data_IF_911993869480
#
_entry.id   IF_911993869480
#
_cell.length_a   1.000
_cell.length_b   1.000
_cell.length_c   1.000
_cell.angle_alpha   90.00
_cell.angle_beta   90.00
_cell.angle_gamma   90.00
#
_symmetry.space_group_name_H-M   'P 1'
#
loop_
_entity.id
_entity.type
_entity.pdbx_description
1 polymer ?
#
# COMPACT_ATOMS: atom_id res chain seq x y z
N UNK A 1 1.50 13.53 -37.80
CA UNK A 1 1.93 12.70 -36.90
C UNK A 1 2.95 11.58 -36.83
N UNK A 2 2.51 11.07 -37.72
CA UNK A 2 3.88 9.82 -38.13
C UNK A 2 5.05 10.27 -38.79
N UNK A 3 4.66 11.93 -39.80
CA UNK A 3 5.56 11.68 -40.88
C UNK A 3 6.71 12.75 -39.82
N UNK A 4 6.30 13.11 -38.91
CA UNK A 4 6.70 14.26 -37.66
C UNK A 4 7.70 13.18 -36.97
N UNK A 5 7.02 12.44 -36.24
CA UNK A 5 7.96 11.55 -35.77
C UNK A 5 9.27 10.79 -36.19
N UNK A 6 8.74 10.49 -37.35
CA UNK A 6 9.72 10.02 -38.62
C UNK A 6 11.26 10.80 -38.60
N UNK A 7 10.69 11.79 -39.13
CA UNK A 7 11.82 13.30 -38.78
C UNK A 7 12.48 13.53 -37.71
N UNK A 8 11.70 13.66 -36.45
CA UNK A 8 12.50 13.87 -35.23
C UNK A 8 13.73 12.43 -35.10
N UNK A 9 13.26 11.14 -35.44
CA UNK A 9 14.17 10.13 -35.24
C UNK A 9 15.05 10.28 -36.05
N UNK A 10 14.85 10.61 -37.62
CA UNK A 10 15.98 10.70 -38.76
C UNK A 10 17.06 11.65 -38.33
N UNK A 11 16.59 12.68 -37.62
CA UNK A 11 17.53 14.01 -37.34
C UNK A 11 17.51 13.94 -35.84
N UNK A 12 17.97 13.26 -34.65
CA UNK A 12 18.02 12.85 -34.13
C UNK A 12 19.92 12.72 -33.24
N UNK A 13 20.11 13.67 -32.53
CA UNK A 13 21.82 13.66 -32.72
C UNK A 13 21.82 13.73 -30.88
N UNK A 14 22.92 12.85 -30.82
CA UNK A 14 23.23 12.93 -29.36
C UNK A 14 24.51 13.15 -28.89
N UNK A 15 24.55 14.23 -27.75
CA UNK A 15 26.02 14.38 -26.91
C UNK A 15 25.73 13.64 -25.36
N UNK A 16 26.77 13.22 -25.31
CA UNK A 16 26.97 12.64 -23.71
C UNK A 16 27.99 13.21 -23.01
N UNK A 17 27.29 14.04 -21.79
CA UNK A 17 28.11 14.32 -21.28
C UNK A 17 28.64 13.90 -19.71
N UNK A 18 29.57 13.41 -19.36
CA UNK A 18 29.73 12.41 -18.18
C UNK A 18 31.67 12.64 -17.44
N UNK A 19 31.41 12.64 -16.47
CA UNK A 19 32.44 12.93 -15.53
C UNK A 19 33.32 14.57 -16.04
N UNK A 20 33.01 15.52 -17.11
CA UNK A 20 33.25 16.54 -17.39
C UNK A 20 33.71 16.65 -18.45
N UNK A 21 33.65 14.96 -18.86
CA UNK A 21 33.94 15.28 -20.59
C UNK A 21 32.70 15.31 -21.35
N UNK A 22 32.55 15.85 -22.36
CA UNK A 22 31.45 15.46 -23.47
C UNK A 22 32.25 15.36 -24.97
N UNK A 23 31.05 14.31 -25.16
CA UNK A 23 30.86 13.47 -26.59
C UNK A 23 31.30 14.29 -27.93
N UNK A 24 31.91 14.34 -29.14
CA UNK A 24 31.06 14.53 -30.15
C UNK A 24 30.03 14.49 -30.49
N UNK A 25 29.08 15.32 -30.93
CA UNK A 25 27.51 14.90 -31.35
C UNK A 25 27.97 13.35 -32.70
N UNK A 26 26.86 12.16 -32.28
CA UNK A 26 26.72 10.98 -32.78
C UNK A 26 24.81 10.62 -33.21
N UNK A 27 24.66 10.66 -34.09
CA UNK A 27 23.25 9.55 -34.27
C UNK A 27 22.76 8.08 -33.37
N UNK A 28 22.30 7.42 -32.57
CA UNK A 28 21.19 6.38 -32.33
C UNK A 28 21.11 5.97 -34.17
N UNK A 29 21.63 4.67 -34.01
CA UNK A 29 21.44 3.51 -35.25
C UNK A 29 20.15 3.20 -34.50
N UNK A 30 19.59 2.82 -33.19
CA UNK A 30 17.93 2.33 -32.77
C UNK A 30 18.09 2.56 -31.47
N UNK A 31 16.86 2.85 -31.10
CA UNK A 31 16.44 2.80 -29.82
C UNK A 31 15.34 3.87 -29.65
N UNK A 32 14.47 4.20 -28.77
CA UNK A 32 13.93 5.21 -28.69
C UNK A 32 14.18 6.16 -27.77
N UNK A 33 13.47 7.64 -27.66
CA UNK A 33 14.46 8.42 -26.64
C UNK A 33 13.98 8.55 -25.64
N UNK A 34 15.28 8.21 -24.79
CA UNK A 34 14.59 8.24 -22.97
C UNK A 34 14.09 9.27 -22.65
N UNK A 35 12.96 9.96 -21.96
CA UNK A 35 12.58 11.00 -21.10
C UNK A 35 11.75 11.57 -22.29
N UNK A 36 11.57 10.97 -23.45
CA UNK A 36 10.72 11.82 -24.57
C UNK A 36 9.12 11.12 -23.85
N UNK A 37 7.92 11.98 -24.17
CA UNK A 37 6.82 11.50 -23.78
C UNK A 37 6.08 10.27 -24.78
N UNK A 38 6.37 10.22 -26.17
CA UNK A 38 5.77 9.70 -27.10
C UNK A 38 6.65 7.83 -26.95
N UNK A 39 8.27 8.08 -26.68
CA UNK A 39 8.86 7.04 -26.35
C UNK A 39 7.84 5.41 -25.98
N UNK A 40 7.30 6.08 -24.77
CA UNK A 40 6.64 4.85 -23.90
C UNK A 40 5.21 3.72 -25.10
N UNK A 41 4.84 4.54 -25.43
CA UNK A 41 3.98 4.63 -26.25
C UNK A 41 4.56 3.64 -27.68
N UNK A 42 5.41 3.94 -28.22
CA UNK A 42 6.34 3.63 -29.41
C UNK A 42 6.85 2.57 -28.95
N UNK A 43 7.31 2.05 -27.62
CA UNK A 43 7.55 0.75 -27.38
C UNK A 43 6.32 -0.16 -27.25
N UNK A 44 4.98 0.02 -26.48
CA UNK A 44 4.23 -0.66 -26.62
C UNK A 44 3.63 -0.96 -28.00
N UNK A 45 3.50 0.30 -29.16
CA UNK A 45 3.12 -0.39 -30.30
C UNK A 45 4.64 -1.11 -30.95
N UNK A 46 5.58 -1.01 -30.85
CA UNK A 46 6.65 -2.04 -31.42
C UNK A 46 6.54 -3.23 -30.90
N UNK A 47 6.09 -4.09 -29.66
CA UNK A 47 5.84 -4.65 -28.91
C UNK A 47 4.65 -5.55 -29.29
N UNK A 48 3.65 -4.38 -30.03
CA UNK A 48 2.19 -5.06 -30.01
C UNK A 48 1.59 -6.35 -30.80
N UNK A 49 2.83 -6.78 -31.55
CA UNK A 49 2.64 -7.82 -32.29
C UNK A 49 3.10 -9.18 -31.72
N UNK A 50 3.13 -9.18 -30.81
CA UNK A 50 4.42 -10.48 -30.21
C UNK A 50 2.93 -11.22 -29.51
N UNK A 51 2.85 -12.01 -30.44
CA UNK A 51 1.58 -13.55 -30.33
C UNK A 51 2.72 -14.67 -30.23
N UNK A 52 2.24 -15.30 -28.88
CA UNK A 52 3.02 -16.86 -28.66
C UNK A 52 1.20 -17.64 -29.34
N UNK A 53 1.85 -18.79 -29.69
CA UNK A 53 0.87 -19.55 -30.30
C UNK A 53 0.15 -20.41 -28.95
N UNK A 54 -1.00 -20.42 -29.57
CA UNK A 54 -2.05 -21.11 -28.31
C UNK A 54 -1.54 -22.97 -27.90
N UNK A 55 -1.19 -22.97 -26.67
CA UNK A 55 -0.77 -24.57 -26.80
C UNK A 55 -2.08 -25.19 -25.47
N UNK A 56 -2.34 -26.38 -25.76
CA UNK A 56 -3.05 -26.94 -24.23
C UNK A 56 -3.59 -26.89 -23.16
N UNK A 57 -2.21 -26.15 -22.71
CA UNK A 57 -1.18 -26.00 -21.08
C UNK A 57 -1.64 -24.33 -20.97
N UNK A 58 -1.97 -23.36 -22.03
CA UNK A 58 -2.16 -22.13 -21.24
C UNK A 58 -3.04 -21.86 -20.70
N UNK A 59 -2.52 -21.14 -19.63
CA UNK A 59 -4.32 -20.15 -18.23
C UNK A 59 -5.11 -19.74 -19.59
N UNK A 60 -6.62 -20.22 -18.86
CA UNK A 60 -7.86 -19.31 -19.56
C UNK A 60 -8.37 -19.00 -18.50
N UNK A 61 -9.05 -17.53 -18.89
CA UNK A 61 -9.90 -17.13 -17.95
C UNK A 61 -11.02 -16.46 -18.18
N UNK A 62 -12.33 -16.95 -17.91
CA UNK A 62 -13.44 -16.76 -18.19
C UNK A 62 -13.32 -17.15 -19.87
N UNK A 63 -12.84 -18.13 -20.48
CA UNK A 63 -12.72 -19.22 -21.36
C UNK A 63 -11.66 -18.32 -22.79
N UNK A 64 -10.85 -16.89 -21.95
CA UNK A 64 -9.79 -15.87 -22.54
C UNK A 64 -8.37 -16.79 -22.38
N UNK A 65 -7.90 -17.11 -23.51
CA UNK A 65 -6.71 -17.86 -23.12
C UNK A 65 -5.49 -16.80 -23.13
N UNK A 66 -4.63 -17.05 -21.95
CA UNK A 66 -3.43 -15.97 -21.22
C UNK A 66 -2.68 -16.74 -21.15
N UNK A 67 -1.47 -16.37 -22.44
CA UNK A 67 0.12 -17.13 -22.31
C UNK A 67 1.11 -16.23 -22.05
N UNK A 68 0.77 -15.17 -21.89
CA UNK A 68 1.49 -13.86 -21.95
C UNK A 68 1.08 -12.68 -21.12
N UNK A 69 2.41 -11.88 -20.66
CA UNK A 69 1.72 -10.63 -20.13
C UNK A 69 2.92 -9.75 -20.25
N UNK A 70 2.91 -8.70 -20.33
CA UNK A 70 3.56 -7.23 -20.53
C UNK A 70 3.54 -6.20 -20.29
N UNK A 71 4.40 -5.75 -19.56
CA UNK A 71 4.64 -4.61 -18.78
C UNK A 71 5.89 -3.84 -19.27
N UNK A 72 5.41 -2.59 -20.35
CA UNK A 72 7.33 -2.20 -21.14
C UNK A 72 8.01 -3.45 -21.48
N UNK A 73 9.52 -3.39 -20.60
CA UNK A 73 10.19 -4.56 -21.10
C UNK A 73 10.17 -5.89 -20.05
N UNK A 74 9.23 -5.59 -18.93
CA UNK A 74 9.57 -6.58 -18.66
C UNK A 74 7.67 -7.87 -18.96
N UNK A 75 8.45 -9.14 -19.30
CA UNK A 75 7.27 -9.78 -19.56
C UNK A 75 7.36 -11.32 -19.05
N UNK A 76 5.99 -11.81 -18.34
CA UNK A 76 5.68 -12.91 -17.87
C UNK A 76 4.98 -13.98 -19.22
N UNK A 77 5.45 -15.14 -18.91
CA UNK A 77 4.76 -16.46 -19.94
C UNK A 77 4.64 -17.03 -18.55
N UNK A 78 3.23 -17.59 -18.83
CA UNK A 78 2.00 -18.78 -17.93
C UNK A 78 1.97 -19.19 -18.63
N UNK A 79 2.15 -20.71 -18.26
CA UNK A 79 1.01 -21.81 -18.15
C UNK A 79 1.27 -22.97 -17.53
N UNK A 80 0.01 -23.95 -17.78
CA UNK A 80 -0.07 -24.86 -16.28
C UNK A 80 0.90 -26.28 -16.44
N UNK A 81 1.52 -26.31 -17.80
CA UNK A 81 2.91 -27.50 -17.19
C UNK A 81 3.89 -26.64 -17.25
N UNK A 82 4.93 -27.45 -16.64
CA UNK A 82 6.08 -26.87 -17.08
C UNK A 82 7.36 -27.28 -18.26
N UNK A 83 6.78 -28.34 -18.80
CA UNK A 83 7.19 -29.04 -20.17
C UNK A 83 6.75 -27.79 -21.33
N UNK A 84 5.67 -26.81 -21.20
CA UNK A 84 4.91 -26.12 -21.92
C UNK A 84 5.94 -24.55 -22.08
N UNK A 85 6.58 -24.55 -20.81
CA UNK A 85 7.80 -23.42 -20.82
C UNK A 85 8.39 -23.47 -21.87
N UNK A 86 9.31 -24.67 -22.37
CA UNK A 86 10.44 -24.67 -23.50
C UNK A 86 9.67 -24.42 -24.84
N UNK A 87 8.73 -25.11 -24.99
CA UNK A 87 7.98 -24.50 -26.93
C UNK A 87 7.77 -22.27 -26.94
N UNK A 88 7.62 -22.48 -25.52
CA UNK A 88 7.10 -20.90 -25.58
C UNK A 88 7.98 -20.17 -25.15
N UNK A 89 8.91 -20.18 -24.87
CA UNK A 89 10.28 -19.83 -24.33
C UNK A 89 11.34 -19.77 -25.88
N UNK A 90 11.21 -20.76 -26.42
CA UNK A 90 11.54 -20.77 -28.24
C UNK A 90 10.78 -19.55 -28.63
N UNK A 91 9.62 -19.75 -28.80
CA UNK A 91 8.57 -18.81 -29.76
C UNK A 91 9.00 -17.62 -28.94
N UNK A 92 8.97 -17.15 -27.96
CA UNK A 92 9.44 -15.54 -27.44
C UNK A 92 10.87 -15.10 -27.62
N UNK A 93 11.94 -16.24 -27.92
CA UNK A 93 13.23 -15.85 -27.98
C UNK A 93 13.69 -15.57 -29.78
N UNK A 94 12.14 -16.11 -30.52
CA UNK A 94 12.35 -16.35 -32.30
C UNK A 94 11.88 -15.10 -32.86
N UNK A 95 10.59 -14.63 -31.46
CA UNK A 95 10.19 -13.19 -31.78
C UNK A 95 11.06 -12.06 -31.61
N UNK A 96 11.91 -11.99 -30.49
CA UNK A 96 12.77 -11.36 -29.96
C UNK A 96 13.85 -10.53 -31.10
N UNK A 97 14.32 -12.30 -31.29
CA UNK A 97 15.32 -12.22 -32.25
C UNK A 97 14.87 -11.63 -33.87
N UNK A 98 13.88 -11.78 -33.78
CA UNK A 98 13.31 -11.11 -35.35
C UNK A 98 13.16 -9.63 -35.20
N UNK A 99 12.23 -9.31 -33.87
CA UNK A 99 12.12 -7.43 -33.45
C UNK A 99 14.45 -7.34 -33.36
N UNK A 100 14.95 -7.72 -33.58
CA UNK A 100 15.81 -7.27 -32.89
C UNK A 100 16.26 -6.47 -31.39
N UNK A 101 15.42 -7.54 -30.30
CA UNK A 101 15.24 -7.45 -28.83
C UNK A 101 16.04 -8.03 -28.45
N UNK A 102 17.04 -7.77 -27.60
CA UNK A 102 18.03 -8.33 -26.76
C UNK A 102 17.02 -8.40 -25.47
N UNK A 103 17.27 -10.10 -25.08
CA UNK A 103 16.53 -10.45 -23.66
C UNK A 103 17.31 -10.17 -22.61
N UNK A 104 17.57 -9.84 -21.48
CA UNK A 104 18.08 -9.74 -20.39
C UNK A 104 18.48 -10.96 -19.36
N UNK A 105 19.62 -12.03 -20.02
CA UNK A 105 20.24 -12.91 -19.18
C UNK A 105 19.86 -13.17 -17.72
N UNK A 106 20.74 -12.01 -16.87
CA UNK A 106 20.87 -12.43 -15.52
C UNK A 106 19.32 -12.15 -14.60
N UNK A 107 18.60 -11.61 -15.42
CA UNK A 107 17.60 -11.05 -15.15
C UNK A 107 16.46 -12.05 -15.16
N UNK A 108 16.07 -13.17 -16.25
CA UNK A 108 15.11 -14.10 -16.35
C UNK A 108 14.82 -15.00 -15.24
N UNK A 109 13.75 -15.64 -14.73
CA UNK A 109 13.49 -16.41 -13.67
C UNK A 109 12.48 -16.74 -13.83
N UNK A 110 12.61 -18.25 -13.36
CA UNK A 110 10.91 -19.01 -13.41
C UNK A 110 10.59 -19.48 -11.89
N UNK A 111 9.16 -19.78 -11.81
CA UNK A 111 8.75 -20.25 -10.08
C UNK A 111 7.76 -20.85 -10.83
N UNK A 112 7.46 -22.07 -10.25
CA UNK A 112 6.42 -22.53 -9.54
C UNK A 112 5.52 -22.85 -8.90
N UNK A 113 4.13 -22.49 -8.88
CA UNK A 113 3.53 -22.82 -7.93
C UNK A 113 2.37 -24.46 -7.96
N UNK A 114 2.37 -24.45 -6.95
CA UNK A 114 1.37 -25.78 -6.79
C UNK A 114 2.97 -26.98 -6.45
N UNK A 115 1.78 -28.28 -7.35
CA UNK A 115 2.62 -29.51 -6.78
C UNK A 115 4.04 -28.94 -8.15
N UNK A 116 5.40 -29.46 -7.44
CA UNK A 116 6.72 -29.09 -7.74
C UNK A 116 6.74 -30.60 -8.81
N UNK A 117 7.56 -30.61 -10.19
CA UNK A 117 7.65 -31.62 -10.95
C UNK A 117 8.63 -32.49 -10.43
N UNK A 118 8.71 -33.79 -10.98
CA UNK A 118 10.11 -34.57 -10.79
C UNK A 118 11.23 -34.34 -11.85
N UNK A 119 10.60 -33.70 -12.58
CA UNK A 119 12.03 -33.28 -13.29
C UNK A 119 11.75 -31.70 -14.07
N UNK A 120 13.22 -30.72 -13.58
CA UNK A 120 12.56 -29.86 -14.56
C UNK A 120 12.87 -29.40 -15.87
N UNK A 121 12.52 -28.70 -16.93
CA UNK A 121 12.70 -28.60 -18.17
C UNK A 121 14.34 -27.61 -18.27
N UNK A 122 15.02 -27.82 -19.02
CA UNK A 122 16.15 -26.81 -19.25
C UNK A 122 15.39 -25.90 -20.02
N UNK A 123 15.50 -24.78 -19.54
CA UNK A 123 15.60 -23.35 -20.37
C UNK A 123 16.69 -22.16 -20.22
N UNK A 124 16.58 -21.46 -21.25
CA UNK A 124 17.62 -21.10 -21.05
C UNK A 124 17.45 -19.80 -22.30
N UNK A 125 18.02 -18.54 -21.78
CA UNK A 125 18.15 -17.41 -22.60
C UNK A 125 19.70 -17.27 -23.37
N UNK A 126 19.68 -17.25 -24.74
CA UNK A 126 20.64 -17.38 -25.37
C UNK A 126 21.51 -18.99 -24.97
N UNK A 127 23.19 -18.74 -24.69
CA UNK A 127 23.40 -19.74 -23.30
C UNK A 127 23.42 -19.71 -21.60
N UNK A 128 22.94 -18.77 -21.48
CA UNK A 128 22.15 -18.67 -19.92
C UNK A 128 21.47 -19.30 -20.00
N UNK A 129 21.47 -20.50 -18.64
CA UNK A 129 20.53 -21.51 -17.76
C UNK A 129 19.64 -20.43 -17.48
N UNK A 130 17.65 -20.52 -17.57
CA UNK A 130 17.06 -19.92 -16.55
C UNK A 130 17.23 -20.40 -15.31
N UNK A 131 17.11 -19.86 -14.34
CA UNK A 131 16.78 -20.20 -13.20
C UNK A 131 15.37 -20.38 -12.14
N UNK A 132 15.44 -21.93 -12.05
CA UNK A 132 13.70 -22.24 -11.30
C UNK A 132 14.10 -21.49 -10.16
N UNK A 133 13.38 -20.65 -9.04
CA UNK A 133 13.54 -19.68 -7.90
C UNK A 133 11.93 -20.05 -7.08
N UNK A 134 12.05 -20.30 -6.07
CA UNK A 134 11.11 -19.89 -5.14
C UNK A 134 10.27 -18.23 -4.97
N UNK A 135 11.03 -17.67 -4.98
CA UNK A 135 10.69 -16.25 -5.22
C UNK A 135 10.71 -15.12 -5.94
N UNK A 136 10.11 -15.23 -7.08
CA UNK A 136 9.77 -14.10 -8.20
C UNK A 136 9.20 -12.39 -7.86
N UNK A 137 9.93 -11.62 -8.54
CA UNK A 137 8.75 -10.23 -8.41
C UNK A 137 8.44 -10.17 -10.12
N UNK A 138 6.96 -9.11 -9.82
CA UNK A 138 6.70 -9.20 -11.07
C UNK A 138 5.81 -7.97 -10.94
N UNK A 139 6.38 -6.81 -11.64
CA UNK A 139 5.91 -5.15 -11.87
C UNK A 139 6.04 -4.90 -10.50
N UNK A 140 6.89 -4.98 -9.33
CA UNK A 140 7.34 -4.24 -8.25
C UNK A 140 6.12 -5.16 -6.94
N UNK A 141 5.70 -6.53 -7.17
CA UNK A 141 5.02 -7.18 -6.96
C UNK A 141 6.15 -8.90 -5.82
N UNK A 142 6.14 -9.18 -5.00
CA UNK A 142 6.74 -10.40 -4.59
C UNK A 142 5.98 -11.13 -4.54
N UNK A 143 6.48 -12.88 -5.07
CA UNK A 143 5.50 -13.95 -5.28
C UNK A 143 6.35 -15.07 -4.56
N UNK A 144 6.22 -15.94 -3.23
CA UNK A 144 6.86 -16.80 -2.92
C UNK A 144 5.75 -18.09 -3.03
N UNK A 145 6.43 -19.15 -4.03
CA UNK A 145 5.84 -20.25 -4.49
C UNK A 145 5.89 -21.43 -3.18
N UNK A 146 6.57 -21.50 -2.86
CA UNK A 146 7.13 -22.31 -1.50
C UNK A 146 6.56 -21.95 0.07
N UNK A 147 5.68 -20.43 0.15
CA UNK A 147 5.28 -19.56 1.45
C UNK A 147 3.72 -20.34 1.21
N UNK A 148 3.26 -20.80 2.42
CA UNK A 148 1.66 -20.74 2.45
C UNK A 148 0.79 -19.75 2.40
N UNK A 149 1.68 -18.57 2.57
CA UNK A 149 1.39 -17.06 2.07
C UNK A 149 2.42 -16.83 0.79
N UNK A 150 1.60 -16.83 -0.24
CA UNK A 150 2.28 -16.30 -1.50
C UNK A 150 2.57 -14.96 -1.41
N UNK A 151 2.33 -14.15 -0.66
CA UNK A 151 2.63 -12.67 -0.57
C UNK A 151 3.53 -12.31 0.77
N UNK A 152 3.98 -13.24 1.38
CA UNK A 152 4.10 -13.20 2.67
C UNK A 152 5.77 -12.00 2.90
N UNK A 153 6.05 -12.61 1.81
CA UNK A 153 7.77 -11.73 1.60
C UNK A 153 7.57 -10.46 0.80
N UNK A 154 6.29 -10.01 0.35
CA UNK A 154 6.14 -8.92 -0.04
C UNK A 154 5.70 -7.60 1.06
N UNK A 155 4.85 -8.53 1.78
CA UNK A 155 4.36 -7.47 2.96
C UNK A 155 5.92 -7.55 3.90
N UNK A 156 6.64 -8.43 3.91
CA UNK A 156 8.01 -7.77 4.93
C UNK A 156 9.48 -6.84 4.40
N UNK A 157 8.79 -6.92 2.95
CA UNK A 157 9.93 -5.69 1.92
C UNK A 157 9.08 -4.60 2.07
N UNK A 158 8.16 -4.57 1.97
CA UNK A 158 7.75 -3.35 1.78
C UNK A 158 7.72 -2.67 3.03
N UNK A 159 7.40 -3.47 4.29
CA UNK A 159 7.51 -3.14 5.29
C UNK A 159 9.18 -2.41 6.11
N UNK A 160 9.94 -3.30 5.37
CA UNK A 160 11.29 -2.99 5.81
C UNK A 160 11.76 -1.53 4.58
N UNK A 161 11.46 -1.49 3.44
CA UNK A 161 11.39 0.07 2.60
C UNK A 161 10.92 1.28 3.16
N UNK A 162 9.44 0.56 4.01
CA UNK A 162 8.48 1.53 4.71
C UNK A 162 9.00 1.87 5.62
N UNK A 163 9.85 1.30 6.44
CA UNK A 163 10.30 1.62 8.08
C UNK A 163 11.74 2.56 7.49
N UNK A 164 12.51 2.20 6.59
CA UNK A 164 13.77 2.64 6.35
C UNK A 164 13.17 4.09 5.50
N UNK A 165 12.34 4.39 4.76
CA UNK A 165 11.78 5.80 4.28
C UNK A 165 10.98 6.59 5.75
N UNK A 166 10.33 5.73 6.35
CA UNK A 166 10.30 6.24 7.79
C UNK A 166 10.79 7.08 8.70
N UNK A 167 12.30 5.97 8.76
CA UNK A 167 13.48 6.55 9.48
C UNK A 167 14.48 7.96 8.91
N UNK A 168 14.12 7.73 7.47
CA UNK A 168 15.01 8.78 7.03
C UNK A 168 14.08 10.28 7.04
N UNK A 169 13.11 10.44 6.70
CA UNK A 169 11.98 11.17 6.81
C UNK A 169 11.97 12.14 8.36
N UNK A 170 12.10 11.12 9.24
CA UNK A 170 12.22 11.04 10.66
C UNK A 170 13.59 12.07 11.22
N UNK A 171 14.37 11.39 10.25
CA UNK A 171 15.77 11.61 10.90
C UNK A 171 16.33 13.53 10.72
N UNK A 172 15.32 13.72 10.06
CA UNK A 172 15.66 15.42 9.41
C UNK A 172 15.73 16.33 10.41
N UNK A 173 14.47 16.12 11.65
CA UNK A 173 14.76 17.03 12.75
C UNK A 173 16.33 16.73 13.16
N UNK A 174 17.10 16.14 12.90
CA UNK A 174 18.73 15.96 13.16
C UNK A 174 19.79 16.89 13.01
N UNK A 175 18.97 17.10 11.83
CA UNK A 175 19.82 18.09 10.50
C UNK A 175 19.07 19.46 10.61
N UNK A 176 18.10 19.63 10.79
CA UNK A 176 16.74 21.25 10.24
C UNK A 176 16.89 21.41 11.65
N UNK A 177 16.37 20.51 12.83
CA UNK A 177 15.91 20.96 14.17
C UNK A 177 14.51 20.88 13.88
N UNK A 178 13.55 21.04 14.62
CA UNK A 178 12.26 20.58 14.92
C UNK A 178 11.29 20.98 13.58
N UNK A 179 10.84 19.69 12.87
CA UNK A 179 10.36 19.50 11.34
C UNK A 179 8.59 19.95 11.84
N UNK A 180 8.19 21.10 11.14
CA UNK A 180 6.32 20.81 11.58
C UNK A 180 5.73 19.72 11.01
N UNK A 181 4.61 19.57 12.24
CA UNK A 181 3.95 18.01 11.43
C UNK A 181 3.29 18.28 10.18
N UNK A 182 3.05 19.47 9.68
CA UNK A 182 2.40 19.78 8.22
C UNK A 182 3.84 19.26 7.08
N UNK A 183 4.45 19.45 7.70
CA UNK A 183 5.86 18.77 6.34
C UNK A 183 6.26 16.87 6.90
N UNK A 184 6.31 16.89 8.16
CA UNK A 184 6.28 14.83 8.40
C UNK A 184 4.81 14.64 7.82
N UNK A 185 3.33 14.78 7.18
CA UNK A 185 2.62 14.84 6.95
C UNK A 185 2.66 14.44 5.45
N UNK A 186 3.43 15.88 5.12
CA UNK A 186 3.45 15.46 3.41
C UNK A 186 4.69 14.47 3.12
N UNK A 187 5.82 14.32 3.53
CA UNK A 187 6.65 13.34 3.95
C UNK A 187 6.14 11.32 4.04
N UNK A 188 5.29 11.86 4.72
CA UNK A 188 4.61 10.50 5.24
C UNK A 188 3.82 10.44 4.05
N UNK A 189 2.98 11.10 3.34
CA UNK A 189 2.23 10.92 1.78
C UNK A 189 2.82 10.61 0.97
N UNK A 190 3.86 11.31 0.40
CA UNK A 190 4.82 11.17 -0.33
C UNK A 190 6.10 10.12 -0.48
N UNK A 191 6.13 9.47 0.34
CA UNK A 191 7.34 8.50 0.92
C UNK A 191 7.33 7.43 1.71
N UNK A 192 6.42 7.20 2.46
CA UNK A 192 6.26 6.06 3.16
C UNK A 192 4.67 5.79 2.81
N UNK A 193 3.75 6.23 2.62
CA UNK A 193 2.37 5.37 2.14
C UNK A 193 2.64 4.96 1.08
N UNK A 194 3.61 5.62 -0.33
CA UNK A 194 3.51 4.00 -1.07
C UNK A 194 3.84 3.08 -0.97
N UNK A 195 5.01 3.01 -0.20
CA UNK A 195 5.27 1.74 0.21
C UNK A 195 4.24 0.67 1.27
N UNK A 196 3.48 1.54 1.96
CA UNK A 196 2.83 0.46 2.91
C UNK A 196 1.21 0.56 1.91
N UNK A 197 1.26 1.27 0.89
CA UNK A 197 -0.29 0.99 0.27
C UNK A 197 0.40 0.04 -1.19
N UNK A 198 1.64 -0.39 -1.84
CA UNK A 198 2.03 -1.18 -3.00
C UNK A 198 1.31 -2.19 -2.55
N UNK A 199 1.16 -2.44 -4.25
CA UNK A 199 0.38 -4.11 -4.63
C UNK A 199 -1.09 -4.26 -3.26
N UNK A 200 -1.48 -3.64 -2.64
CA UNK A 200 -2.38 -3.92 -1.73
C UNK A 200 -3.69 -4.43 -2.60
N UNK A 201 -3.80 -4.07 -4.05
CA UNK A 201 -5.25 -4.65 -4.95
C UNK A 201 -5.06 -5.41 -5.21
N UNK A 202 -3.43 -6.45 -5.08
CA UNK A 202 -3.46 -8.25 -5.06
C UNK A 202 -2.90 -8.40 -3.86
N UNK A 203 -2.41 -7.96 -3.08
CA UNK A 203 -2.04 -8.65 -1.61
C UNK A 203 -3.70 -7.90 -0.68
N UNK A 204 -4.36 -8.72 -0.49
CA UNK A 204 -5.02 -8.45 -0.19
C UNK A 204 -5.20 -8.73 1.66
N UNK A 205 -5.77 -8.30 2.16
CA UNK A 205 -5.12 -8.02 3.92
C UNK A 205 -5.60 -8.98 4.48
N UNK A 206 -5.58 -10.73 4.14
CA UNK A 206 -6.93 -11.60 4.70
C UNK A 206 -6.71 -12.25 5.95
N UNK A 207 -4.98 -11.83 6.38
CA UNK A 207 -4.63 -12.71 7.62
C UNK A 207 -4.00 -11.42 8.34
N UNK A 208 -4.74 -10.79 9.44
CA UNK A 208 -4.31 -9.91 10.11
C UNK A 208 -3.07 -9.95 10.62
N UNK A 209 -2.18 -10.64 10.72
CA UNK A 209 -0.87 -10.73 11.34
C UNK A 209 0.05 -10.56 9.76
N UNK A 210 -0.83 -10.74 8.74
CA UNK A 210 0.58 -9.69 7.38
C UNK A 210 0.42 -8.68 7.33
N UNK A 211 -0.45 -7.94 7.98
CA UNK A 211 -0.54 -6.27 7.32
C UNK A 211 0.11 -5.60 8.99
N UNK A 212 0.17 -6.82 10.05
CA UNK A 212 0.67 -5.74 11.31
C UNK A 212 1.81 -5.19 11.63
N UNK A 213 3.12 -5.66 10.81
CA UNK A 213 4.65 -5.12 10.23
C UNK A 213 3.90 -3.57 9.67
N UNK A 214 3.29 -3.57 8.73
CA UNK A 214 3.02 -2.55 7.98
C UNK A 214 1.89 -0.92 8.73
N UNK A 215 1.02 -1.68 9.73
CA UNK A 215 0.74 -0.84 10.57
C UNK A 215 1.35 -0.45 11.48
N UNK A 216 2.49 -1.06 11.72
CA UNK A 216 3.48 -0.89 12.89
C UNK A 216 4.55 0.41 12.61
N UNK A 217 5.19 0.41 11.31
CA UNK A 217 5.38 1.20 10.65
C UNK A 217 4.41 3.04 10.76
N UNK A 218 3.08 2.38 10.17
CA UNK A 218 2.56 3.81 10.40
C UNK A 218 2.16 4.46 11.71
N UNK A 219 1.91 3.64 12.75
CA UNK A 219 1.24 4.31 13.96
C UNK A 219 2.70 4.75 14.56
N UNK A 220 3.77 4.24 14.23
CA UNK A 220 5.24 4.18 15.09
C UNK A 220 5.69 6.11 14.07
N UNK A 221 5.32 6.18 12.69
CA UNK A 221 5.54 7.41 12.45
C UNK A 221 4.96 8.36 12.80
N UNK A 222 3.41 7.78 13.02
CA UNK A 222 1.80 9.37 13.44
C UNK A 222 2.56 9.24 15.02
N UNK A 223 2.98 8.74 15.51
CA UNK A 223 3.29 9.12 16.85
C UNK A 223 4.87 9.62 17.42
N UNK A 224 5.49 9.81 16.38
CA UNK A 224 6.83 10.92 16.29
C UNK A 224 6.57 11.69 15.58
N UNK A 225 5.73 11.84 14.43
CA UNK A 225 5.17 13.24 14.04
C UNK A 225 4.53 13.85 15.14
N UNK A 226 3.31 13.60 15.82
CA UNK A 226 2.79 14.03 16.72
C UNK A 226 3.49 14.09 17.80
N UNK A 227 4.73 14.06 18.25
CA UNK A 227 5.70 13.96 19.63
C UNK A 227 5.00 12.85 20.96
N UNK A 228 4.58 11.54 20.30
CA UNK A 228 3.44 10.95 21.79
C UNK A 228 4.67 9.44 21.79
N UNK A 229 4.80 9.47 23.33
CA UNK A 229 4.81 8.10 23.15
C UNK A 229 4.41 6.91 22.80
N UNK A 230 5.82 5.79 22.63
CA UNK A 230 5.58 4.57 22.03
C UNK A 230 3.88 3.92 22.28
N UNK A 231 3.36 3.99 23.88
CA UNK A 231 2.22 3.06 24.60
C UNK A 231 1.05 4.50 24.05
N UNK A 232 0.66 5.26 23.47
CA UNK A 232 -0.10 6.27 23.03
C UNK A 232 -1.57 5.43 22.00
N UNK A 233 -2.55 6.44 22.90
CA UNK A 233 -3.80 5.96 22.22
C UNK A 233 -3.69 5.67 20.61
N UNK A 234 -4.57 5.01 19.90
CA UNK A 234 -4.52 5.02 18.55
C UNK A 234 -5.20 5.64 17.60
N UNK A 235 -6.63 5.71 18.21
CA UNK A 235 -7.53 6.76 17.30
C UNK A 235 -7.29 8.11 17.39
N UNK A 236 -6.05 9.07 18.62
CA UNK A 236 -5.96 10.42 18.01
C UNK A 236 -4.92 10.57 17.02
N UNK A 237 -4.18 9.01 16.63
CA UNK A 237 -3.07 9.44 15.20
C UNK A 237 -3.78 9.68 14.09
N UNK A 238 -5.00 9.36 14.14
CA UNK A 238 -6.09 8.88 12.94
C UNK A 238 -6.94 10.32 13.30
N UNK A 239 -7.93 10.72 14.07
CA UNK A 239 -8.50 11.84 14.13
C UNK A 239 -7.64 12.82 14.39
N UNK A 240 -6.78 13.27 14.87
CA UNK A 240 -5.69 14.61 14.40
C UNK A 240 -5.12 14.53 13.38
N UNK A 241 -4.73 13.99 12.94
CA UNK A 241 -3.95 13.63 11.28
C UNK A 241 -4.74 13.92 10.13
N UNK A 242 -5.79 13.01 10.37
CA UNK A 242 -6.37 12.93 8.77
C UNK A 242 -5.99 12.02 8.14
N UNK A 243 -4.99 10.86 8.78
CA UNK A 243 -4.22 9.99 7.44
C UNK A 243 -5.45 9.11 8.46
N UNK A 244 -5.65 8.00 7.24
CA UNK A 244 -6.22 6.36 7.25
C UNK A 244 -5.95 5.59 8.44
N UNK A 245 -6.48 4.88 9.43
CA UNK A 245 -5.74 3.39 9.45
C UNK A 245 -5.33 2.68 8.27
N UNK A 246 -4.51 2.15 8.15
CA UNK A 246 -3.76 1.38 7.02
C UNK A 246 -4.69 0.77 6.41
N UNK A 247 -5.33 -0.20 7.33
CA UNK A 247 -6.55 -1.53 6.67
C UNK A 247 -7.54 -1.25 6.20
N UNK A 248 -8.04 0.20 6.57
CA UNK A 248 -9.03 1.12 5.94
C UNK A 248 -8.85 1.18 4.83
N UNK A 249 -7.54 2.11 4.34
CA UNK A 249 -6.98 2.54 3.11
C UNK A 249 -6.64 1.64 2.22
N UNK A 250 -6.32 0.60 2.59
CA UNK A 250 -5.53 -0.60 1.97
C UNK A 250 -7.10 -1.07 0.96
N UNK A 251 -7.94 -1.54 1.86
CA UNK A 251 -9.28 -2.07 1.66
C UNK A 251 -10.01 -1.46 0.43
N UNK A 252 -10.04 -0.08 1.12
CA UNK A 252 -10.52 1.23 -0.04
C UNK A 252 -10.27 1.22 -1.46
N UNK A 253 -8.75 1.05 -1.22
CA UNK A 253 -8.00 0.72 -2.54
C UNK A 253 -8.04 -0.31 -2.93
N UNK A 254 -7.69 -1.54 -2.99
CA UNK A 254 -8.62 -2.73 -3.30
C UNK A 254 -10.08 -2.45 -3.79
N UNK A 255 -11.52 -2.06 -3.29
CA UNK A 255 -12.57 -1.54 -3.68
C UNK A 255 -12.64 -0.80 -5.12
N UNK A 256 -11.61 0.19 -4.93
CA UNK A 256 -11.16 1.02 -5.98
C UNK A 256 -10.66 0.36 -7.42
N UNK A 257 -10.09 -0.51 -6.71
CA UNK A 257 -9.54 -1.08 -8.29
C UNK A 257 -10.68 -2.23 -8.90
N UNK A 258 -11.77 -2.64 -7.82
CA UNK A 258 -12.27 -3.45 -8.32
C UNK A 258 -13.43 -2.61 -9.12
N UNK A 259 -14.17 -1.18 -8.52
CA UNK A 259 -14.66 0.10 -9.64
C UNK A 259 -13.79 0.13 -10.72
N UNK A 260 -12.55 -0.13 -10.92
CA UNK A 260 -11.66 0.64 -12.12
C UNK A 260 -12.47 -1.04 -12.94
N UNK A 261 -11.97 -2.19 -12.43
CA UNK A 261 -12.56 -3.23 -13.18
C UNK A 261 -13.82 -3.52 -13.99
N UNK A 262 -14.85 -2.75 -13.12
CA UNK A 262 -16.33 -3.17 -13.51
C UNK A 262 -16.22 -2.22 -14.67
N UNK A 263 -15.87 -0.75 -14.49
CA UNK A 263 -15.91 0.29 -15.15
C UNK A 263 -15.14 0.42 -16.83
N UNK A 264 -13.91 -0.64 -16.74
CA UNK A 264 -13.11 0.14 -17.93
C UNK A 264 -12.98 -1.07 -18.57
N UNK A 265 -13.45 -2.42 -17.97
CA UNK A 265 -13.35 -3.72 -18.27
C UNK A 265 -12.15 -4.23 -19.17
N UNK A 266 -10.77 -4.02 -18.65
CA UNK A 266 -9.83 -4.30 -19.18
C UNK A 266 -9.49 -5.64 -19.73
N UNK A 267 -9.35 -6.43 -20.49
CA UNK A 267 -9.82 -7.54 -21.10
C UNK A 267 -9.15 -8.99 -20.42
N UNK A 268 -7.83 -8.64 -20.36
CA UNK A 268 -7.46 -9.72 -19.25
C UNK A 268 -7.92 -9.63 -17.49
N UNK A 269 -6.97 -8.25 -17.19
CA UNK A 269 -7.88 -8.64 -15.90
C UNK A 269 -9.75 -8.47 -15.40
N UNK A 270 -10.09 -7.91 -16.53
CA UNK A 270 -11.79 -8.34 -16.66
C UNK A 270 -12.25 -9.64 -16.38
N UNK A 271 -11.77 -10.26 -17.46
CA UNK A 271 -12.29 -11.59 -17.11
C UNK A 271 -11.34 -12.64 -16.07
N UNK A 272 -9.97 -11.95 -15.58
CA UNK A 272 -9.76 -12.51 -14.10
C UNK A 272 -11.17 -12.28 -13.09
N UNK A 273 -11.40 -10.84 -13.08
CA UNK A 273 -12.26 -10.42 -12.04
C UNK A 273 -13.41 -11.87 -12.09
N UNK A 274 -14.12 -11.93 -13.57
CA UNK A 274 -15.22 -13.18 -13.49
C UNK A 274 -15.28 -14.60 -13.14
N UNK A 275 -13.94 -15.04 -13.68
CA UNK A 275 -12.67 -16.23 -12.59
C UNK A 275 -13.34 -16.44 -11.58
N UNK A 276 -12.68 -15.18 -11.09
CA UNK A 276 -12.50 -14.87 -9.22
C UNK A 276 -13.57 -14.97 -9.09
N UNK A 277 -14.41 -14.77 -9.25
CA UNK A 277 -15.97 -14.51 -8.60
C UNK A 277 -16.89 -15.47 -9.15
N UNK A 278 -16.72 -16.36 -10.22
CA UNK A 278 -16.81 -17.58 -10.50
C UNK A 278 -16.73 -18.57 -9.07
N UNK A 279 -15.08 -18.63 -9.43
CA UNK A 279 -14.46 -19.75 -8.23
C UNK A 279 -15.02 -19.34 -6.67
N UNK A 280 -15.35 -17.94 -6.25
CA UNK A 280 -15.67 -17.90 -5.13
C UNK A 280 -17.66 -18.08 -4.77
N UNK A 281 -18.27 -18.19 -6.05
CA UNK A 281 -19.16 -18.60 -5.66
C UNK A 281 -19.36 -20.11 -5.38
N UNK A 282 -18.50 -20.72 -6.25
CA UNK A 282 -18.18 -22.20 -6.04
C UNK A 282 -17.55 -22.45 -4.65
N UNK A 283 -17.25 -21.78 -3.50
CA UNK A 283 -16.98 -21.88 -2.37
C UNK A 283 -14.96 -22.34 -2.55
N UNK A 284 -14.66 -22.02 -3.44
CA UNK A 284 -13.02 -22.03 -3.86
C UNK A 284 -12.30 -20.42 -3.41
N UNK A 285 -11.56 -20.74 -2.92
CA UNK A 285 -10.11 -19.41 -2.92
C UNK A 285 -9.96 -18.75 -3.84
N UNK A 286 -10.17 -17.52 -3.74
CA UNK A 286 -10.21 -15.99 -4.86
C UNK A 286 -9.46 -15.17 -4.61
N UNK A 287 -9.63 -14.30 -5.69
CA UNK A 287 -9.12 -12.39 -5.34
C UNK A 287 -10.95 -12.00 -4.73
N UNK A 288 -11.90 -12.61 -5.50
CA UNK A 288 -12.59 -11.70 -4.71
C UNK A 288 -13.18 -12.61 -3.43
N UNK A 289 -13.04 -13.65 -2.99
CA UNK A 289 -13.42 -14.38 -2.24
C UNK A 289 -12.39 -13.84 -0.75
N UNK A 290 -11.26 -13.35 -1.24
CA UNK A 290 -10.43 -12.67 -0.58
C UNK A 290 -10.52 -11.25 -0.27
N UNK A 291 -10.99 -10.68 -1.27
CA UNK A 291 -11.61 -9.30 -0.88
C UNK A 291 -12.83 -9.13 0.13
N UNK A 292 -13.88 -10.33 -0.40
CA UNK A 292 -15.17 -10.09 0.95
C UNK A 292 -14.43 -10.64 2.14
N UNK A 293 -13.58 -11.33 2.42
CA UNK A 293 -12.87 -11.90 3.69
C UNK A 293 -12.21 -10.90 4.32
N UNK A 294 -11.28 -9.71 3.61
CA UNK A 294 -10.74 -8.17 4.31
C UNK A 294 -11.78 -7.40 4.53
N UNK A 295 -12.73 -7.40 3.85
CA UNK A 295 -13.60 -6.12 4.06
C UNK A 295 -14.54 -6.98 5.20
N UNK A 296 -14.61 -8.10 5.07
CA UNK A 296 -15.51 -8.36 6.76
C UNK A 296 -14.69 -8.63 8.12
N UNK A 297 -13.80 -8.45 7.69
CA UNK A 297 -12.40 -7.90 9.20
C UNK A 297 -12.10 -6.71 8.93
N UNK A 298 -12.38 -5.77 8.56
CA UNK A 298 -12.15 -4.60 9.33
C UNK A 298 -13.15 -4.63 10.82
N UNK A 299 -12.74 -3.40 11.59
CA UNK A 299 -13.00 -3.21 12.62
C UNK A 299 -14.58 -3.14 12.51
N UNK A 300 -14.94 -2.40 11.94
CA UNK A 300 -16.38 -2.11 11.87
C UNK A 300 -16.61 -3.00 10.05
N UNK A 301 -17.26 -4.11 10.19
CA UNK A 301 -17.32 -5.15 9.04
C UNK A 301 -18.12 -4.98 8.24
N UNK A 302 -17.57 -4.33 7.06
CA UNK A 302 -18.21 -4.06 5.83
C UNK A 302 -18.42 -5.35 4.72
N UNK A 303 -19.46 -5.63 4.26
CA UNK A 303 -20.29 -6.84 3.49
C UNK A 303 -20.25 -6.76 2.00
N UNK A 304 -19.42 -7.39 1.45
CA UNK A 304 -19.01 -7.78 -0.05
C UNK A 304 -20.10 -8.78 -0.48
N UNK A 305 -21.34 -8.51 -1.17
CA UNK A 305 -22.38 -9.73 -1.07
C UNK A 305 -21.60 -10.84 -2.24
N UNK A 306 -21.73 -11.99 -2.42
CA UNK A 306 -21.73 -13.04 -2.99
C UNK A 306 -22.50 -13.10 -4.63
N UNK A 307 -23.23 -12.55 -4.52
CA UNK A 307 -24.65 -12.50 -5.52
C UNK A 307 -25.51 -11.24 -5.71
N UNK A 308 -25.84 -10.99 -6.53
CA UNK A 308 -25.16 -11.26 -8.18
C UNK A 308 -23.94 -10.65 -8.30
N UNK A 309 -23.82 -10.57 -9.54
CA UNK A 309 -22.22 -10.06 -9.81
C UNK A 309 -21.93 -8.63 -9.39
N UNK A 310 -20.57 -8.02 -9.31
CA UNK A 310 -20.83 -6.51 -8.26
C UNK A 310 -20.90 -5.94 -9.71
N UNK A 311 -21.58 -4.88 -9.54
CA UNK A 311 -21.55 -3.59 -10.18
C UNK A 311 -21.08 -2.52 -9.92
N UNK A 312 -20.87 -1.19 -10.72
CA UNK A 312 -20.49 -0.19 -10.61
C UNK A 312 -21.42 0.56 -9.27
N UNK A 313 -22.47 0.45 -9.25
CA UNK A 313 -23.67 0.94 -8.30
C UNK A 313 -23.00 0.58 -7.06
N UNK A 314 -23.22 -1.01 -7.02
CA UNK A 314 -22.82 -1.42 -5.68
C UNK A 314 -21.22 -0.99 -5.14
N UNK A 315 -20.61 -1.26 -5.75
CA UNK A 315 -19.48 -0.68 -5.77
C UNK A 315 -19.31 0.55 -5.19
N UNK A 316 -19.84 1.48 -5.68
CA UNK A 316 -19.53 2.78 -5.03
C UNK A 316 -20.33 2.48 -3.50
N UNK A 317 -20.89 2.13 -3.57
CA UNK A 317 -22.00 2.09 -2.10
C UNK A 317 -21.04 1.24 -1.47
N UNK A 318 -20.54 0.34 -1.54
CA UNK A 318 -19.15 -0.12 -0.75
C UNK A 318 -18.33 0.90 -0.15
N UNK A 319 -17.50 1.68 -1.36
CA UNK A 319 -16.69 2.67 -1.19
C UNK A 319 -17.02 3.72 -0.03
N UNK A 320 -18.36 4.13 -0.31
CA UNK A 320 -19.19 5.00 1.04
C UNK A 320 -19.50 4.22 2.34
N UNK A 321 -19.71 2.74 2.41
CA UNK A 321 -19.58 1.69 3.57
C UNK A 321 -18.26 1.89 4.11
N UNK A 322 -17.18 1.78 3.74
CA UNK A 322 -15.85 1.70 3.84
C UNK A 322 -15.78 2.96 4.72
N UNK A 323 -16.03 4.25 3.91
CA UNK A 323 -16.18 5.29 4.70
C UNK A 323 -16.66 5.79 6.29
N UNK A 324 -17.94 5.16 5.77
CA UNK A 324 -19.04 5.31 7.24
C UNK A 324 -18.49 4.07 8.27
N UNK A 325 -18.11 3.18 7.81
CA UNK A 325 -16.96 2.28 8.52
C UNK A 325 -15.89 2.79 9.87
N UNK A 326 -15.29 3.34 8.77
CA UNK A 326 -14.08 4.13 9.36
C UNK A 326 -14.67 5.35 10.43
N UNK A 327 -14.94 6.26 9.77
CA UNK A 327 -15.62 7.10 10.82
C UNK A 327 -16.25 6.54 11.84
N UNK A 328 -17.35 5.53 11.89
CA UNK A 328 -17.59 4.64 12.98
C UNK A 328 -16.78 4.22 14.00
N UNK A 329 -15.72 3.60 13.60
CA UNK A 329 -14.77 3.09 14.17
C UNK A 329 -13.50 3.96 15.11
N UNK A 330 -13.26 5.08 13.98
CA UNK A 330 -12.44 6.41 15.48
C UNK A 330 -13.81 6.46 16.30
N UNK A 331 -14.80 6.87 15.95
CA UNK A 331 -15.78 7.73 16.91
C UNK A 331 -16.12 6.67 18.14
N UNK A 332 -16.11 5.76 17.97
CA UNK A 332 -16.44 4.54 19.06
C UNK A 332 -15.35 4.10 19.66
N UNK A 333 -13.66 4.32 19.04
CA UNK A 333 -12.42 4.23 19.90
C UNK A 333 -12.62 5.47 20.84
N UNK A 334 -12.67 6.69 19.94
CA UNK A 334 -12.45 7.83 21.21
C UNK A 334 -13.84 7.93 22.08
N UNK A 335 -15.19 7.50 22.18
CA UNK A 335 -16.59 7.63 23.26
C UNK A 335 -16.03 6.48 24.46
N UNK A 336 -15.77 5.09 23.65
CA UNK A 336 -14.96 4.07 24.46
C UNK A 336 -13.92 4.37 25.73
N UNK A 337 -12.86 5.37 24.86
CA UNK A 337 -11.65 6.13 25.76
C UNK A 337 -11.65 6.70 26.85
N UNK A 338 -11.69 5.91 27.96
CA UNK A 338 -11.67 6.76 29.64
C UNK A 338 -10.26 8.06 29.53
N UNK A 339 -9.34 7.80 28.59
CA UNK A 339 -8.46 8.70 28.50
C UNK A 339 -8.35 9.40 27.84
N UNK A 340 -9.28 10.11 27.06
CA UNK A 340 -9.65 10.99 25.93
C UNK A 340 -10.54 12.05 26.13
N UNK A 341 -10.75 12.77 26.92
CA UNK A 341 -11.80 13.04 28.22
C UNK A 341 -12.10 14.87 26.98
N UNK A 342 -11.15 15.40 26.69
CA UNK A 342 -10.83 16.49 25.65
C UNK A 342 -11.32 16.13 24.62
N UNK A 343 -10.88 15.21 23.63
CA UNK A 343 -10.88 14.77 22.00
C UNK A 343 -12.84 13.95 22.30
N UNK A 344 -13.29 13.36 22.94
CA UNK A 344 -14.55 12.95 23.38
C UNK A 344 -15.25 14.10 23.54
N UNK A 345 -14.80 15.25 24.60
CA UNK A 345 -15.85 16.26 24.29
C UNK A 345 -16.18 17.39 23.15
N UNK A 346 -14.61 17.11 22.30
CA UNK A 346 -14.96 17.80 20.87
C UNK A 346 -16.33 16.34 20.07
N UNK A 347 -16.15 15.84 20.07
CA UNK A 347 -16.70 14.26 19.52
C UNK A 347 -18.23 14.66 19.58
N UNK A 348 -18.54 14.92 21.28
CA UNK A 348 -19.85 15.20 21.55
C UNK A 348 -20.62 16.38 20.90
N UNK A 349 -19.80 17.00 20.19
CA UNK A 349 -20.48 18.04 19.45
C UNK A 349 -20.62 18.05 17.93
N UNK A 350 -20.58 16.69 17.71
CA UNK A 350 -20.06 16.91 16.09
C UNK A 350 -21.63 16.30 15.86
N UNK A 351 -22.32 17.05 14.50
CA UNK A 351 -23.68 16.83 14.08
C UNK A 351 -23.92 15.54 13.45
N UNK A 352 -25.18 15.24 13.66
CA UNK A 352 -25.80 13.78 13.34
C UNK A 352 -25.93 13.40 11.58
N UNK A 353 -25.94 12.69 10.80
CA UNK A 353 -25.27 11.88 10.84
C UNK A 353 -23.61 12.16 11.04
N UNK A 354 -22.59 11.42 11.87
CA UNK A 354 -21.18 11.74 11.59
C UNK A 354 -20.47 11.07 10.59
N UNK A 355 -20.04 11.99 9.75
CA UNK A 355 -19.42 11.69 8.76
C UNK A 355 -17.37 11.61 8.80
N UNK A 356 -16.90 10.63 7.97
CA UNK A 356 -15.61 10.40 8.11
C UNK A 356 -14.86 11.61 8.00
N UNK A 357 -15.25 13.01 7.27
CA UNK A 357 -14.57 14.38 7.49
C UNK A 357 -14.52 14.53 8.87
N UNK A 358 -15.56 15.05 9.43
CA UNK A 358 -15.64 15.33 10.64
C UNK A 358 -14.72 14.36 12.07
N UNK A 359 -14.48 13.35 12.07
CA UNK A 359 -13.94 12.45 13.01
C UNK A 359 -12.26 12.25 12.47
N UNK A 360 -12.00 12.23 11.16
CA UNK A 360 -10.70 12.08 10.77
C UNK A 360 -10.46 13.16 9.55
N UNK A 361 -9.33 14.18 10.17
CA UNK A 361 -8.97 15.32 9.43
C UNK A 361 -7.70 16.06 10.33
N UNK A 362 -6.97 16.43 9.38
CA UNK A 362 -6.09 17.43 10.57
C UNK A 362 -6.62 18.62 10.93
N UNK A 363 -6.12 18.56 12.38
CA UNK A 363 -6.53 19.85 13.31
C UNK A 363 -5.63 21.31 12.98
N UNK A 364 -6.17 22.35 13.07
CA UNK A 364 -5.61 23.60 13.00
C UNK A 364 -4.71 23.26 14.05
N UNK A 365 -4.75 22.84 15.20
CA UNK A 365 -3.60 23.09 16.33
C UNK A 365 -1.83 22.61 15.95
N UNK A 366 -2.02 21.70 15.14
CA UNK A 366 -0.61 21.29 14.52
C UNK A 366 -0.21 21.76 13.46
N UNK A 367 -0.42 23.44 13.19
CA UNK A 367 -0.06 24.45 13.01
C UNK A 367 0.82 25.35 13.67
N UNK A 368 0.00 25.37 15.04
CA UNK A 368 1.14 25.75 16.01
C UNK A 368 2.25 25.79 15.74
N UNK A 369 3.28 27.62 15.53
CA UNK A 369 4.45 27.60 15.06
C UNK A 369 5.59 27.42 15.90
N UNK A 370 5.43 27.47 17.05
CA UNK A 370 6.10 27.06 18.70
C UNK A 370 5.71 25.22 18.88
N UNK A 371 6.88 25.12 18.75
CA UNK A 371 6.89 23.31 18.85
C UNK A 371 6.60 22.97 19.70
N UNK A 372 7.18 23.75 21.27
CA UNK A 372 6.87 23.07 22.22
C UNK A 372 5.38 23.47 23.05
N UNK A 373 4.83 24.93 22.39
CA UNK A 373 3.59 24.45 22.74
C UNK A 373 2.20 23.60 21.90
N UNK A 374 2.67 23.32 20.49
CA UNK A 374 2.16 22.56 19.62
C UNK A 374 1.65 20.99 20.62
N UNK A 375 3.02 20.55 20.92
CA UNK A 375 3.60 19.47 21.37
C UNK A 375 2.74 19.58 22.97
N UNK A 376 2.92 20.25 23.74
CA UNK A 376 2.03 20.30 25.34
C UNK A 376 0.59 20.01 24.36
N UNK A 377 -0.25 20.73 23.78
CA UNK A 377 -1.17 20.85 23.45
C UNK A 377 -1.83 19.05 22.68
N UNK A 378 -0.97 19.09 22.23
CA UNK A 378 -1.05 17.19 21.06
C UNK A 378 -1.02 16.65 22.68
N UNK A 379 -0.03 16.38 23.28
CA UNK A 379 0.14 15.37 24.76
C UNK A 379 -1.08 15.87 25.40
N UNK A 380 -1.68 17.23 25.75
CA UNK A 380 -3.04 17.18 26.77
C UNK A 380 -4.13 16.51 26.02
N UNK A 381 -4.37 16.90 24.76
CA UNK A 381 -5.47 16.22 23.78
C UNK A 381 -5.61 14.48 24.12
N UNK A 382 -4.56 13.87 23.92
CA UNK A 382 -3.78 12.62 23.67
C UNK A 382 -4.10 11.88 24.84
N UNK A 383 -3.60 12.66 26.23
CA UNK A 383 -3.70 11.99 27.27
C UNK A 383 -2.16 11.29 27.34
N UNK A 384 -1.25 12.29 26.45
CA UNK A 384 0.32 11.57 27.14
C UNK A 384 1.14 12.63 27.82
N UNK A 385 0.41 13.78 28.62
CA UNK A 385 0.88 14.84 29.32
C UNK A 385 1.51 14.09 30.55
N UNK A 386 1.97 15.40 31.47
CA UNK A 386 2.60 14.56 33.06
C UNK A 386 1.35 14.94 34.26
N UNK A 387 0.37 14.91 34.07
CA UNK A 387 -0.39 14.88 34.77
C UNK A 387 -0.56 13.83 35.51
N UNK A 388 -1.06 13.88 36.68
CA UNK A 388 -0.91 12.65 38.02
C UNK A 388 -2.25 11.59 37.08
N UNK A 389 -3.21 12.16 36.55
CA UNK A 389 -4.16 11.13 36.26
C UNK A 389 -3.46 10.33 35.00
N UNK A 390 -2.78 10.62 34.64
CA UNK A 390 -1.31 9.43 33.16
C UNK A 390 -0.48 9.20 33.77
N UNK A 391 0.77 10.06 34.86
CA UNK A 391 1.53 9.31 35.70
C UNK A 391 1.59 8.49 36.21
N UNK A 392 0.50 8.51 36.95
CA UNK A 392 0.12 7.11 37.88
C UNK A 392 -0.39 6.22 37.64
N UNK A 393 -1.30 6.45 36.25
CA UNK A 393 -1.90 5.06 35.52
C UNK A 393 -0.49 4.37 35.22
N UNK A 394 0.34 5.05 34.47
CA UNK A 394 1.68 4.20 33.93
C UNK A 394 2.70 3.42 35.09
N UNK A 395 1.93 3.50 36.09
CA UNK A 395 3.07 2.98 37.12
C UNK A 395 2.63 0.72 36.86
N UNK A 396 3.54 0.41 37.71
CA UNK A 396 3.63 -0.89 37.13
C UNK A 396 1.76 -1.62 38.72
N UNK A 397 1.55 -2.29 37.80
CA UNK A 397 0.28 -2.96 38.80
C UNK A 397 0.56 -2.96 40.55
N UNK A 398 1.28 -2.97 40.84
CA UNK A 398 1.74 -3.35 42.04
C UNK A 398 2.15 -1.99 43.07
N UNK A 399 2.20 -0.87 42.41
CA UNK A 399 2.25 1.06 42.56
C UNK A 399 1.40 1.09 42.20
N UNK A 400 -0.13 0.76 41.49
CA UNK A 400 -1.23 1.41 40.88
C UNK A 400 -2.24 1.98 41.93
N UNK A 401 -2.47 3.23 41.19
CA UNK A 401 -2.99 4.65 42.34
C UNK A 401 -4.09 4.74 41.68
N UNK A 402 -5.38 4.13 42.48
CA UNK A 402 -6.68 4.68 42.07
C UNK A 402 -6.89 5.60 41.81
N UNK A 403 -7.93 5.82 41.00
CA UNK A 403 -7.86 7.44 39.82
C UNK A 403 -8.69 8.64 41.16
N UNK A 404 -9.09 8.23 41.89
CA UNK A 404 -9.32 9.06 43.05
C UNK A 404 -8.37 9.30 44.26
N UNK A 405 -7.17 8.54 44.04
CA UNK A 405 -6.24 8.86 45.14
C UNK A 405 -4.67 9.83 44.42
N UNK A 406 -5.31 10.29 42.67
CA UNK A 406 -4.09 10.86 41.92
C UNK A 406 -4.52 12.18 42.21
N UNK A 407 -4.39 12.70 43.65
CA UNK A 407 -4.39 14.05 44.38
C UNK A 407 -3.82 15.30 43.21
N UNK A 408 -4.54 16.40 43.22
CA UNK A 408 -3.73 17.82 42.37
C UNK A 408 -2.63 18.10 43.02
N UNK A 409 -1.47 17.85 42.51
CA UNK A 409 -0.71 18.59 43.01
C UNK A 409 -0.24 20.27 43.35
N UNK A 410 -1.24 20.78 42.34
CA UNK A 410 -1.16 22.40 42.25
C UNK A 410 -2.12 22.78 43.29
N UNK A 411 -3.18 22.51 43.69
CA UNK A 411 -4.02 23.22 44.95
C UNK A 411 -4.24 22.27 46.05
N UNK A 412 -3.75 20.94 45.81
CA UNK A 412 -3.60 19.94 47.19
C UNK A 412 -4.64 19.76 47.92
N UNK A 413 -5.76 19.84 47.42
CA UNK A 413 -7.25 19.52 47.89
C UNK A 413 -7.11 17.66 47.64
N UNK A 414 -7.49 17.69 48.71
CA UNK A 414 -7.73 15.53 49.25
C UNK A 414 -9.11 15.36 48.17
N UNK A 415 -9.88 15.91 47.63
CA UNK A 415 -10.52 15.69 46.37
C UNK A 415 -10.49 15.95 45.42
N UNK A 416 -9.70 16.34 45.02
CA UNK A 416 -9.34 17.05 43.78
C UNK A 416 -8.16 15.82 42.83
N UNK A 417 -8.72 15.47 41.96
CA UNK A 417 -8.09 14.70 41.03
C UNK A 417 -6.87 15.80 39.94
N UNK A 418 -5.66 14.84 39.72
CA UNK A 418 -4.72 15.79 38.68
C UNK A 418 -5.54 15.80 37.22
N UNK A 419 -6.86 15.54 37.03
CA UNK A 419 -6.84 15.65 35.51
C UNK A 419 -7.36 16.69 34.60
N UNK A 420 -7.35 16.89 33.24
CA UNK A 420 -7.00 18.03 32.52
C UNK A 420 -7.95 18.70 32.34
N UNK A 421 -9.30 18.46 33.09
CA UNK A 421 -10.26 19.22 33.23
C UNK A 421 -9.79 20.18 34.41
N UNK A 422 -9.59 19.59 35.62
CA UNK A 422 -9.61 20.21 36.51
C UNK A 422 -8.19 21.05 37.19
N UNK A 423 -7.10 20.54 36.64
CA UNK A 423 -5.88 21.75 36.27
C UNK A 423 -6.51 22.90 34.97
N UNK A 424 -6.98 22.50 34.08
CA UNK A 424 -7.19 23.68 33.40
C UNK A 424 -8.55 24.93 33.48
N UNK A 425 -9.13 24.49 34.41
CA UNK A 425 -10.88 25.25 34.60
C UNK A 425 -11.13 25.14 35.92
N UNK A 426 -10.99 24.41 36.94
CA UNK A 426 -11.36 24.59 38.53
C UNK A 426 -10.01 24.45 39.52
N UNK A 427 -9.16 24.36 39.33
CA UNK A 427 -7.67 23.94 40.39
C UNK A 427 -7.60 25.71 41.09
#
# INVERSE_FOLDING_TARGET
LLDWLRWLYEHLEYVVKAGGTTTASFSALAGILIGDPASPILWILFLSDLNLDELPDDLTLAGRVVNHLEFADDSAIMTSSVQALVPKNLQFRRYCAGSFVEIGDPKSQAAVFGALPNEFPSLSVSETPIAFVPTITLVGVTFTSTAHNVLKDHYLRKETTARNMANSCLALEGFVGPVPPTILLSLYQARVDPHLVAGCEVALDVRPTALAGLERVQHTYLRRLLGLGPRSQRAPLFSETGVWPLRFRRAWLAVRYLAYLLRQRPPIPYSALQEAWTLATQGHPSWYSDLRHALRALPVPVLLPMTPFPTEGMVRDLLGAIEDALAQHIYTEVQQSGRLPLIKARFDRLPSPIKLKDVCKKQAYLTVTNAAHRESLVRLLTSDHKLAVEELRRLPPAEAVPHLHRICHFCRRRGAVEDEVHVLVEC
#
